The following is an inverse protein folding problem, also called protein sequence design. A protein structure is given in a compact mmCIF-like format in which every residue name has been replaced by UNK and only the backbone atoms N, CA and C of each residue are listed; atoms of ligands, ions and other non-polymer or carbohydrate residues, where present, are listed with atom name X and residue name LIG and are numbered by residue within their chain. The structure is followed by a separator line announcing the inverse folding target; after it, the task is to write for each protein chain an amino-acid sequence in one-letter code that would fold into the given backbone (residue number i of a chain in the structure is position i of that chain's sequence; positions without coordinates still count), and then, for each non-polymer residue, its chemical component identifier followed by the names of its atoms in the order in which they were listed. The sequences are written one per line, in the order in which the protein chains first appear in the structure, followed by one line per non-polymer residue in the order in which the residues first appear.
data_IF_175361441439
#
_entry.id   IF_175361441439
#
_cell.length_a   1.000
_cell.length_b   1.000
_cell.length_c   1.000
_cell.angle_alpha   90.00
_cell.angle_beta   90.00
_cell.angle_gamma   90.00
#
_symmetry.space_group_name_H-M   'P 1'
#
loop_
_entity.id
_entity.type
_entity.pdbx_description
1 polymer ?
#
# COMPACT_ATOMS: atom_id res chain seq x y z
N UNK A 1 25.56 -0.35 -13.32
CA UNK A 1 26.24 -0.38 -11.99
C UNK A 1 25.71 -1.42 -11.39
N UNK A 2 25.92 -1.69 -9.97
CA UNK A 2 25.55 -3.06 -9.29
C UNK A 2 23.96 -2.12 -8.53
N UNK A 3 22.91 -2.92 -9.02
CA UNK A 3 21.49 -2.56 -8.04
C UNK A 3 21.80 -3.00 -6.93
N UNK A 4 21.32 -1.55 -5.75
CA UNK A 4 21.82 -2.04 -4.39
C UNK A 4 21.23 -2.83 -3.66
N UNK A 5 21.29 -3.19 -3.10
CA UNK A 5 20.30 -4.33 -1.51
C UNK A 5 19.28 -4.19 -1.22
N UNK A 6 19.14 -2.54 -1.26
CA UNK A 6 17.48 -1.78 -1.16
C UNK A 6 16.74 -1.90 -1.93
N UNK A 7 17.30 -1.58 -3.56
CA UNK A 7 16.66 -1.26 -4.59
C UNK A 7 16.04 -2.30 -4.98
N UNK A 8 16.49 -3.77 -4.93
CA UNK A 8 16.24 -5.29 -4.43
C UNK A 8 14.92 -5.46 -3.69
N UNK A 9 15.21 -5.66 -2.59
CA UNK A 9 14.31 -5.37 -1.50
C UNK A 9 12.97 -4.96 -2.01
N UNK A 10 12.84 -3.44 -2.40
CA UNK A 10 12.21 -2.51 -2.40
C UNK A 10 11.12 -2.90 -3.64
N UNK A 11 11.76 -3.50 -4.91
CA UNK A 11 10.99 -4.29 -6.32
C UNK A 11 10.51 -5.10 -5.37
N UNK A 12 11.49 -6.34 -4.22
CA UNK A 12 10.41 -7.58 -4.16
C UNK A 12 9.23 -7.33 -3.38
N UNK A 13 9.35 -6.29 -2.68
CA UNK A 13 8.00 -6.21 -1.77
C UNK A 13 7.06 -6.02 -2.70
N UNK A 14 7.44 -4.53 -3.40
CA UNK A 14 6.45 -4.25 -4.44
C UNK A 14 5.49 -5.07 -5.43
N UNK A 15 6.66 -6.07 -5.57
CA UNK A 15 5.83 -7.50 -6.45
C UNK A 15 5.10 -8.43 -5.71
N UNK A 16 5.52 -8.25 -4.46
CA UNK A 16 4.44 -8.84 -3.61
C UNK A 16 2.95 -8.52 -3.19
N UNK A 17 3.13 -7.23 -3.16
CA UNK A 17 1.66 -6.67 -2.89
C UNK A 17 1.03 -6.13 -3.88
N UNK A 18 1.36 -6.04 -5.01
CA UNK A 18 1.35 -5.72 -6.63
C UNK A 18 -0.10 -7.42 -7.14
N UNK A 19 1.45 -8.43 -6.02
CA UNK A 19 0.19 -9.97 -6.43
C UNK A 19 -0.80 -9.82 -5.45
N UNK A 20 -0.70 -9.83 -4.52
CA UNK A 20 -2.11 -9.59 -3.10
C UNK A 20 -3.30 -9.03 -3.32
N UNK A 21 -2.87 -8.09 -4.52
CA UNK A 21 -3.95 -6.75 -4.93
C UNK A 21 -4.42 -7.33 -6.28
N UNK A 22 -3.92 -8.28 -6.91
CA UNK A 22 -4.13 -8.45 -8.53
C UNK A 22 -4.14 -7.13 -9.24
N UNK A 23 -2.79 -6.25 -9.07
CA UNK A 23 -2.14 -5.52 -9.62
C UNK A 23 -0.93 -5.65 -10.75
N UNK A 24 -1.43 -5.33 -12.06
CA UNK A 24 0.03 -5.52 -13.03
C UNK A 24 1.16 -4.22 -12.27
N UNK A 25 2.23 -5.06 -12.16
CA UNK A 25 3.13 -4.39 -11.07
C UNK A 25 3.97 -3.31 -12.29
N UNK A 26 4.28 -3.56 -13.49
CA UNK A 26 4.41 -2.53 -14.87
C UNK A 26 3.30 -1.68 -15.17
N UNK A 27 2.43 -1.22 -14.54
CA UNK A 27 1.18 -0.03 -14.01
C UNK A 27 1.30 0.76 -13.30
N UNK A 28 2.59 0.41 -12.13
CA UNK A 28 2.58 1.17 -11.15
C UNK A 28 4.24 1.85 -11.01
N UNK A 29 4.63 2.54 -11.09
CA UNK A 29 5.94 3.22 -10.54
C UNK A 29 6.66 3.33 -9.10
N UNK A 30 7.64 2.54 -9.22
CA UNK A 30 8.18 2.66 -7.56
C UNK A 30 9.52 3.61 -7.48
N UNK A 31 9.43 4.81 -6.71
CA UNK A 31 10.16 5.93 -6.75
C UNK A 31 10.41 5.55 -5.03
N UNK A 32 11.83 6.11 -5.01
CA UNK A 32 12.41 5.90 -3.50
C UNK A 32 11.98 7.57 -2.94
N UNK A 33 11.65 7.78 -1.86
CA UNK A 33 11.46 8.69 -0.61
C UNK A 33 12.35 9.42 -0.11
N UNK A 34 12.43 10.25 -1.28
CA UNK A 34 14.16 11.22 -1.06
C UNK A 34 13.92 12.34 -0.56
N UNK A 35 13.29 13.19 -0.67
CA UNK A 35 12.92 14.75 0.23
C UNK A 35 11.73 14.31 0.54
N UNK A 36 11.28 14.91 1.97
CA UNK A 36 10.36 15.44 3.10
C UNK A 36 10.09 16.71 2.78
N UNK A 37 10.25 17.07 0.98
CA UNK A 37 9.97 18.37 0.34
C UNK A 37 8.40 18.52 0.62
N UNK A 38 7.76 19.63 1.92
CA UNK A 38 6.14 19.94 1.75
C UNK A 38 5.23 19.34 1.54
N UNK A 39 4.91 18.35 1.43
CA UNK A 39 3.65 17.68 1.45
C UNK A 39 2.91 17.82 2.67
N UNK A 40 3.51 17.40 3.74
CA UNK A 40 2.71 16.81 4.89
C UNK A 40 2.92 17.58 6.07
N UNK A 41 2.68 18.51 6.47
CA UNK A 41 2.08 19.31 8.41
C UNK A 41 1.20 18.25 8.92
N UNK A 42 1.78 16.85 9.34
CA UNK A 42 0.83 16.58 9.93
C UNK A 42 1.90 15.73 10.85
N UNK A 43 0.93 15.45 12.16
CA UNK A 43 2.07 14.39 13.20
C UNK A 43 1.92 13.21 12.99
N UNK A 44 3.16 12.56 12.27
CA UNK A 44 3.58 11.28 11.71
C UNK A 44 5.11 10.84 10.82
N UNK A 45 5.81 9.24 11.58
CA UNK A 45 6.24 9.40 10.43
C UNK A 45 5.55 8.85 8.82
N UNK A 46 5.95 9.35 8.19
CA UNK A 46 5.37 8.91 6.53
C UNK A 46 6.48 7.76 5.99
N UNK A 47 5.98 6.99 6.19
CA UNK A 47 6.52 5.63 4.93
C UNK A 47 6.15 5.39 4.24
N UNK A 48 5.05 5.50 3.57
CA UNK A 48 4.99 6.07 1.99
C UNK A 48 3.75 7.03 1.87
N UNK A 49 3.80 7.52 0.21
CA UNK A 49 2.28 8.15 -0.43
C UNK A 49 2.59 7.40 -2.02
N UNK A 50 1.05 7.59 -2.07
CA UNK A 50 0.84 7.53 -3.69
C UNK A 50 0.30 8.25 -3.98
N UNK A 51 0.35 8.57 -5.27
CA UNK A 51 -0.11 9.76 -6.38
C UNK A 51 -0.53 9.19 -7.33
N UNK A 52 -1.67 9.00 -7.43
CA UNK A 52 -3.01 8.57 -8.30
C UNK A 52 -3.01 9.25 -9.83
N UNK A 53 -2.31 10.29 -9.98
CA UNK A 53 -2.31 10.57 -11.12
C UNK A 53 -1.81 10.22 -11.49
N UNK A 54 -0.19 9.92 -11.51
CA UNK A 54 1.07 9.28 -11.94
C UNK A 54 1.49 7.70 -11.86
N UNK A 55 0.42 7.41 -11.23
CA UNK A 55 0.29 5.63 -10.66
C UNK A 55 1.37 5.55 -10.18
N UNK A 56 2.02 6.33 -9.17
CA UNK A 56 3.21 6.33 -8.84
C UNK A 56 3.43 6.26 -7.17
N UNK A 57 3.89 4.77 -6.19
CA UNK A 57 3.88 4.66 -5.18
C UNK A 57 5.95 5.45 -4.82
N UNK A 58 5.66 5.98 -3.82
CA UNK A 58 6.90 6.33 -3.18
C UNK A 58 7.13 5.57 -1.70
N UNK A 59 8.24 5.01 -1.53
CA UNK A 59 8.12 4.16 -0.31
C UNK A 59 9.72 4.79 0.10
N UNK A 60 9.75 4.92 1.73
CA UNK A 60 11.06 5.25 2.15
C UNK A 60 11.79 3.85 2.85
N UNK A 61 12.90 4.23 2.57
CA UNK A 61 14.21 3.18 3.17
C UNK A 61 13.73 1.28 3.26
N UNK A 62 14.37 0.87 4.15
CA UNK A 62 13.73 -0.82 3.92
C UNK A 62 12.31 -0.57 5.08
N UNK A 63 11.27 -0.90 4.59
CA UNK A 63 9.89 -0.69 5.14
C UNK A 63 8.90 -2.09 4.90
N UNK A 64 8.49 -2.16 5.63
CA UNK A 64 7.65 -3.38 5.64
C UNK A 64 6.33 -3.82 4.28
N UNK A 65 6.01 -4.86 3.92
CA UNK A 65 5.28 -5.39 3.33
C UNK A 65 3.81 -4.62 2.78
N UNK A 66 3.46 -4.10 4.58
CA UNK A 66 2.17 -3.73 4.59
C UNK A 66 2.42 -2.37 3.94
N UNK A 67 3.02 -1.28 4.16
CA UNK A 67 3.68 0.14 3.83
C UNK A 67 3.13 -0.13 2.03
N UNK A 68 3.52 -1.23 1.44
CA UNK A 68 3.55 -1.10 -0.20
C UNK A 68 1.63 -1.41 -0.33
N UNK A 69 1.47 -2.10 0.30
CA UNK A 69 0.04 -2.65 0.35
C UNK A 69 -0.83 -1.49 0.42
N UNK A 70 -0.97 -0.99 1.60
CA UNK A 70 -1.47 0.99 1.83
C UNK A 70 -1.02 1.85 0.71
N UNK A 71 -0.07 1.95 0.38
CA UNK A 71 0.13 2.88 -0.84
C UNK A 71 -0.75 2.63 -2.01
N UNK A 72 -0.34 1.05 -2.49
CA UNK A 72 -1.22 0.76 -3.75
C UNK A 72 -2.64 0.97 -3.39
N UNK A 73 -3.42 0.76 -1.82
CA UNK A 73 -4.81 0.54 -2.04
C UNK A 73 -5.07 2.26 -2.15
N UNK A 74 -4.38 3.66 -1.95
CA UNK A 74 -4.77 4.86 -2.01
C UNK A 74 -4.61 4.61 -3.75
N UNK A 75 -3.71 4.04 -4.44
CA UNK A 75 -4.32 4.27 -6.05
C UNK A 75 -5.33 3.51 -6.11
N UNK A 76 -6.23 2.64 -5.68
CA UNK A 76 -7.35 1.92 -5.92
C UNK A 76 -8.29 2.60 -5.51
N UNK A 77 -8.61 3.15 -3.85
CA UNK A 77 -9.51 3.73 -3.17
C UNK A 77 -9.30 5.49 -2.72
N UNK A 78 -9.50 6.04 -3.41
CA UNK A 78 -9.29 7.64 -2.94
C UNK A 78 -10.24 8.01 -2.26
N UNK A 79 -11.80 7.33 -2.28
CA UNK A 79 -12.56 8.00 -1.50
C UNK A 79 -13.05 7.36 -0.38
N UNK A 80 -12.04 6.52 0.10
CA UNK A 80 -11.71 5.55 1.49
C UNK A 80 -11.44 6.41 2.44
N UNK A 81 -11.76 6.33 3.69
CA UNK A 81 -10.57 7.03 4.86
C UNK A 81 -9.45 6.15 5.20
N UNK A 82 -8.15 7.10 5.69
CA UNK A 82 -7.13 6.52 5.70
C UNK A 82 -7.21 5.38 6.25
N UNK A 83 -8.00 5.45 7.59
CA UNK A 83 -8.08 4.13 8.68
C UNK A 83 -8.38 3.15 7.44
N UNK A 84 -9.67 3.08 7.00
CA UNK A 84 -10.14 1.99 6.10
C UNK A 84 -9.13 1.39 5.24
N UNK A 85 -7.99 2.20 4.64
CA UNK A 85 -6.94 2.01 3.79
C UNK A 85 -6.25 0.96 4.57
N UNK A 86 -5.40 1.51 6.01
CA UNK A 86 -4.79 1.08 6.70
C UNK A 86 -5.18 0.10 7.34
N UNK A 87 -6.06 -0.36 7.86
CA UNK A 87 -7.21 -2.03 8.16
C UNK A 87 -6.85 -2.66 6.79
N UNK A 88 -7.47 -2.73 5.72
CA UNK A 88 -7.25 -3.30 4.83
C UNK A 88 -6.11 -3.43 4.16
N UNK A 89 -4.95 -2.66 4.43
CA UNK A 89 -3.66 -3.47 4.04
C UNK A 89 -3.03 -4.65 5.08
N UNK A 90 -3.49 -4.22 6.61
CA UNK A 90 -2.80 -4.92 7.45
C UNK A 90 -3.74 -6.47 7.35
N UNK A 91 -4.78 -6.66 7.08
CA UNK A 91 -5.48 -7.84 6.47
C UNK A 91 -4.93 -8.43 5.54
N UNK A 92 -4.72 -7.47 4.30
CA UNK A 92 -4.37 -8.33 3.25
C UNK A 92 -2.78 -9.12 3.12
N UNK A 93 -2.02 -8.32 3.74
CA UNK A 93 -0.46 -8.48 3.93
C UNK A 93 -0.27 -9.59 5.15
N UNK A 94 -1.51 -9.79 5.76
CA UNK A 94 -1.38 -11.00 6.77
C UNK A 94 -0.18 -10.81 7.90
N UNK A 95 0.40 -9.57 7.90
CA UNK A 95 1.52 -9.70 8.89
C UNK A 95 1.08 -9.07 10.60
N UNK A 96 0.12 -9.74 11.07
CA UNK A 96 -0.32 -9.19 12.49
C UNK A 96 0.58 -8.78 13.58
N UNK A 97 1.31 -7.84 14.14
CA UNK A 97 0.95 -7.37 15.45
C UNK A 97 0.09 -6.83 16.25
N UNK A 98 -0.55 -8.36 16.85
CA UNK A 98 -1.66 -8.69 17.94
C UNK A 98 -2.42 -7.59 18.13
N UNK A 99 -1.07 -6.85 19.39
CA UNK A 99 -1.70 -5.20 19.82
C UNK A 99 -2.57 -4.25 19.20
N UNK A 100 -1.68 -3.94 17.82
CA UNK A 100 -1.57 -2.82 17.47
C UNK A 100 -3.47 -2.92 16.54
N UNK A 101 -3.27 -4.51 15.58
CA UNK A 101 -4.57 -4.43 15.05
C UNK A 101 -5.34 -4.47 15.10
N UNK A 102 -6.03 -4.35 16.66
CA UNK A 102 -7.81 -4.25 17.48
C UNK A 102 -7.90 -2.56 17.20
N UNK A 103 -7.32 -2.27 17.35
CA UNK A 103 -7.77 -0.55 17.91
C UNK A 103 -7.49 -0.29 15.96
N UNK A 104 -7.26 -0.63 15.34
CA UNK A 104 -6.59 -0.05 13.80
C UNK A 104 -7.86 -0.87 12.95
N UNK A 105 -8.19 -1.83 13.60
CA UNK A 105 -9.34 -2.76 12.98
C UNK A 105 -10.69 -2.40 13.44
N UNK A 106 -11.05 -2.33 14.75
CA UNK A 106 -12.05 -1.11 15.13
C UNK A 106 -12.43 0.06 14.31
N UNK A 107 -11.11 0.89 14.28
CA UNK A 107 -11.33 1.85 13.59
C UNK A 107 -11.79 2.11 11.82
N UNK A 108 -10.95 0.86 11.42
CA UNK A 108 -11.15 0.92 9.82
C UNK A 108 -12.68 0.38 9.77
N UNK A 109 -13.92 0.08 10.26
CA UNK A 109 -14.74 -0.80 9.79
C UNK A 109 -14.97 -1.66 8.73
N UNK A 110 -14.28 -2.35 8.65
CA UNK A 110 -13.87 -3.75 7.58
C UNK A 110 -14.85 -4.82 7.72
N UNK A 111 -16.10 -4.84 7.63
CA UNK A 111 -17.33 -6.11 7.57
C UNK A 111 -16.32 -7.43 6.88
N UNK A 112 -15.70 -6.87 5.53
CA UNK A 112 -15.72 -8.43 4.88
C UNK A 112 -14.39 -9.02 5.35
N UNK A 113 -14.56 -10.43 5.10
CA UNK A 113 -13.40 -11.09 5.29
C UNK A 113 -12.27 -11.11 4.20
N UNK A 114 -11.01 -11.28 4.65
CA UNK A 114 -9.62 -11.39 4.24
C UNK A 114 -10.06 -11.89 2.14
N UNK A 115 -10.77 -12.74 2.04
CA UNK A 115 -11.05 -13.32 0.80
C UNK A 115 -12.19 -12.54 0.22
N UNK A 116 -13.39 -11.89 0.71
CA UNK A 116 -13.95 -10.93 0.11
C UNK A 116 -13.11 -9.31 -0.32
N UNK A 117 -12.30 -9.16 0.67
CA UNK A 117 -11.66 -7.89 0.66
C UNK A 117 -10.39 -8.16 -0.66
N UNK A 118 -10.29 -9.28 -1.00
CA UNK A 118 -9.40 -9.57 -2.07
C UNK A 118 -10.07 -9.32 -3.25
N UNK A 119 -11.12 -9.65 -3.48
CA UNK A 119 -11.91 -10.02 -4.79
C UNK A 119 -12.53 -8.56 -5.14
N UNK A 120 -13.08 -7.69 -3.87
CA UNK A 120 -13.45 -6.51 -3.99
C UNK A 120 -12.20 -5.55 -4.28
N UNK A 121 -11.02 -5.81 -3.98
CA UNK A 121 -9.64 -4.74 -4.31
C UNK A 121 -9.65 -4.96 -5.73
N UNK A 122 -9.58 -6.52 -6.08
CA UNK A 122 -9.24 -7.07 -7.22
C UNK A 122 -10.14 -6.55 -8.53
N UNK A 123 -11.96 -6.18 -8.11
CA UNK A 123 -12.35 -5.71 -8.85
C UNK A 123 -11.94 -4.68 -9.64
N UNK A 124 -11.71 -3.45 -7.93
CA UNK A 124 -11.52 -2.09 -7.88
C UNK A 124 -10.15 -1.94 -9.50
N UNK A 125 -8.84 -3.20 -9.17
CA UNK A 125 -7.85 -2.83 -10.00
C UNK A 125 -8.03 -2.61 -11.09
N UNK A 126 -9.03 -3.69 -11.92
CA UNK A 126 -10.04 -3.93 -12.97
C UNK A 126 -10.66 -2.93 -13.63
N UNK A 127 -11.63 -2.22 -12.60
CA UNK A 127 -11.65 -0.90 -12.85
C UNK A 127 -11.25 0.28 -13.21
N UNK A 128 -9.62 0.48 -12.40
CA UNK A 128 -9.16 1.60 -12.59
C UNK A 128 -7.69 1.37 -13.77
N UNK A 129 -8.11 0.20 -14.73
CA UNK A 129 -7.11 -0.53 -15.55
C UNK A 129 -5.99 -0.34 -14.93
N UNK A 130 -5.70 -0.80 -13.69
CA UNK A 130 -4.68 -1.60 -12.80
C UNK A 130 -4.38 -3.07 -12.82
N UNK A 131 -5.32 -3.82 -12.73
CA UNK A 131 -5.31 -5.13 -12.91
C UNK A 131 -4.22 -5.54 -14.40
#
# INVERSE_FOLDING_TARGET
MPVDELTLHRRALKKEACKILGIDRRKVRLRRLTNIERAMAGPGRLFGVADPATKTIRTRGRTGLVTYVHELLHLLYRSKTHWWVFGAAYILAGRPRRAMIQSVLAAADIPQSKAQLRRLVRAQAERVGLA
#
